data_IF_043766346427
#
_entry.id   IF_043766346427
#
_cell.length_a   1.000
_cell.length_b   1.000
_cell.length_c   1.000
_cell.angle_alpha   90.00
_cell.angle_beta   90.00
_cell.angle_gamma   90.00
#
_symmetry.space_group_name_H-M   'P 1'
#
loop_
_entity.id
_entity.type
_entity.pdbx_description
1 polymer ?
#
# COMPACT_ATOMS: atom_id res chain seq x y z
N UNK A 1 -4.73 -26.32 -11.14
CA UNK A 1 -5.95 -25.02 -10.93
C UNK A 1 -6.26 -24.29 -12.19
N UNK A 2 -7.53 -24.60 -12.38
CA UNK A 2 -7.54 -23.80 -13.53
C UNK A 2 -8.56 -22.84 -13.26
N UNK A 3 -8.51 -21.35 -13.94
CA UNK A 3 -9.14 -20.12 -13.33
C UNK A 3 -10.35 -19.69 -14.54
N UNK A 4 -11.35 -18.93 -14.43
CA UNK A 4 -12.23 -18.14 -15.39
C UNK A 4 -12.18 -17.44 -15.56
N UNK A 5 -11.61 -16.21 -14.50
CA UNK A 5 -11.27 -15.13 -14.43
C UNK A 5 -9.95 -14.52 -13.84
N UNK A 6 -9.32 -13.38 -14.47
CA UNK A 6 -8.50 -13.27 -13.77
C UNK A 6 -8.31 -12.58 -12.30
N UNK A 7 -9.42 -12.28 -11.79
CA UNK A 7 -9.63 -11.91 -10.34
C UNK A 7 -9.92 -12.85 -9.34
N UNK A 8 -9.55 -14.00 -9.67
CA UNK A 8 -9.34 -15.70 -8.93
C UNK A 8 -7.70 -15.84 -8.69
N UNK A 9 -6.60 -14.61 -9.90
CA UNK A 9 -5.06 -14.94 -9.24
C UNK A 9 -5.18 -13.86 -7.69
N UNK A 10 -5.68 -14.49 -6.60
CA UNK A 10 -5.59 -14.00 -5.52
C UNK A 10 -5.01 -15.36 -4.21
N UNK A 11 -3.48 -14.99 -4.30
CA UNK A 11 -2.93 -15.73 -3.14
C UNK A 11 -3.24 -15.40 -2.03
N UNK A 12 -3.76 -16.05 -1.60
CA UNK A 12 -4.14 -16.15 0.05
C UNK A 12 -3.58 -16.62 1.22
N UNK A 13 -2.53 -17.40 0.99
CA UNK A 13 -2.33 -18.04 2.13
C UNK A 13 -0.66 -18.20 1.96
N UNK A 14 -0.02 -17.12 0.81
CA UNK A 14 1.54 -16.82 0.23
C UNK A 14 2.22 -15.96 2.05
N UNK A 15 3.09 -16.57 2.38
CA UNK A 15 4.22 -15.85 3.76
C UNK A 15 4.90 -16.52 3.76
N UNK A 16 6.57 -15.55 3.87
CA UNK A 16 7.85 -16.26 3.58
C UNK A 16 8.47 -15.82 4.65
N UNK A 17 8.80 -17.38 5.41
CA UNK A 17 9.59 -16.72 6.57
C UNK A 17 10.98 -16.43 6.55
N UNK A 18 11.41 -15.00 7.17
CA UNK A 18 12.33 -14.17 7.29
C UNK A 18 13.54 -15.00 8.30
N UNK A 19 14.31 -16.22 8.39
CA UNK A 19 15.54 -16.92 9.11
C UNK A 19 16.31 -15.66 9.09
N UNK A 20 16.39 -15.33 10.64
CA UNK A 20 17.92 -14.65 11.33
C UNK A 20 17.51 -13.07 11.28
N UNK A 21 16.42 -12.40 10.19
CA UNK A 21 15.83 -11.30 10.18
C UNK A 21 15.78 -9.93 11.61
N UNK A 22 15.26 -11.02 12.75
CA UNK A 22 15.21 -10.15 13.79
C UNK A 22 16.28 -11.07 14.64
N UNK A 23 16.94 -11.37 14.75
CA UNK A 23 17.51 -12.26 15.60
C UNK A 23 17.21 -13.84 15.85
N UNK A 24 16.72 -14.04 16.99
CA UNK A 24 16.08 -15.13 17.47
C UNK A 24 14.48 -15.12 16.87
N UNK A 25 13.94 -14.43 16.34
CA UNK A 25 12.22 -14.14 16.20
C UNK A 25 11.96 -14.50 14.86
N UNK A 26 10.80 -15.65 14.97
CA UNK A 26 10.01 -15.94 14.16
C UNK A 26 9.89 -14.95 13.17
N UNK A 27 10.01 -14.36 11.95
CA UNK A 27 9.11 -13.13 11.37
C UNK A 27 8.69 -13.58 9.96
N UNK A 28 7.49 -13.39 9.96
CA UNK A 28 6.52 -13.85 8.26
C UNK A 28 6.66 -12.38 7.51
N UNK A 29 6.85 -12.33 6.34
CA UNK A 29 6.28 -11.63 5.89
C UNK A 29 4.91 -12.17 4.70
N UNK A 30 4.44 -11.86 4.73
CA UNK A 30 2.77 -11.92 3.90
C UNK A 30 2.69 -11.15 2.71
N UNK A 31 3.21 -11.79 1.49
CA UNK A 31 3.65 -11.52 0.46
C UNK A 31 2.20 -11.30 -0.66
N UNK A 32 1.92 -9.84 -0.31
CA UNK A 32 0.36 -9.75 -1.33
C UNK A 32 0.78 -8.91 -3.21
N UNK A 33 2.63 -8.68 -3.03
CA UNK A 33 3.04 -8.55 -4.38
C UNK A 33 2.36 -9.10 -5.43
N UNK A 34 1.89 -10.89 -5.07
CA UNK A 34 1.97 -11.64 -6.57
C UNK A 34 0.85 -11.90 -6.55
N UNK A 35 -0.37 -11.28 -5.93
CA UNK A 35 -1.22 -10.85 -6.92
C UNK A 35 -1.68 -10.48 -8.16
N UNK A 36 -2.76 -10.48 -8.65
CA UNK A 36 -3.24 -10.02 -9.55
C UNK A 36 -3.15 -8.26 -9.71
N UNK A 37 -2.53 -7.44 -10.71
CA UNK A 37 -1.93 -6.16 -10.96
C UNK A 37 -0.85 -6.09 -9.96
N UNK A 38 -0.38 -6.97 -9.14
CA UNK A 38 1.52 -6.77 -8.20
C UNK A 38 0.78 -5.76 -7.24
N UNK A 39 0.03 -5.89 -6.18
CA UNK A 39 -0.29 -5.53 -5.14
C UNK A 39 -1.48 -5.88 -4.39
N UNK A 40 -1.46 -5.66 -2.86
CA UNK A 40 -2.75 -5.59 -2.49
C UNK A 40 -4.01 -4.98 -2.90
N UNK A 41 -4.06 -4.23 -3.39
CA UNK A 41 -4.80 -2.90 -3.82
C UNK A 41 -6.10 -4.12 -4.58
N UNK A 42 -5.65 -4.85 -5.41
CA UNK A 42 -6.70 -5.76 -5.92
C UNK A 42 -7.87 -6.22 -5.23
N UNK A 43 -7.68 -6.14 -3.60
CA UNK A 43 -8.51 -6.56 -2.55
C UNK A 43 -9.45 -5.54 -2.41
N UNK A 44 -8.37 -4.42 -2.53
CA UNK A 44 -9.22 -3.32 -2.16
C UNK A 44 -10.18 -2.51 -3.30
N UNK A 45 -9.73 -2.64 -4.61
CA UNK A 45 -10.56 -2.72 -5.83
C UNK A 45 -11.87 -3.75 -5.86
N UNK A 46 -11.98 -4.67 -5.57
CA UNK A 46 -12.82 -5.95 -5.67
C UNK A 46 -14.25 -5.31 -4.57
N UNK A 47 -13.37 -4.60 -3.13
CA UNK A 47 -14.22 -4.45 -2.29
C UNK A 47 -15.03 -3.23 -1.71
N UNK A 48 -14.26 -2.18 -3.00
CA UNK A 48 -15.07 -1.35 -3.37
C UNK A 48 -16.10 -1.24 -4.18
N UNK A 49 -15.80 -1.77 -5.47
CA UNK A 49 -16.60 -2.32 -6.60
C UNK A 49 -17.97 -3.37 -5.68
N UNK A 50 -17.44 -4.48 -5.65
CA UNK A 50 -18.83 -5.09 -4.40
C UNK A 50 -19.63 -4.56 -3.81
N UNK A 51 -19.18 -3.90 -2.99
CA UNK A 51 -19.95 -3.37 -2.15
C UNK A 51 -21.29 -1.80 -2.85
N UNK A 52 -20.87 -1.00 -3.59
CA UNK A 52 -21.80 -0.74 -4.51
C UNK A 52 -22.46 -1.28 -5.06
N UNK A 53 -22.09 -2.90 -6.11
CA UNK A 53 -23.02 -3.75 -6.80
C UNK A 53 -23.89 -4.43 -5.41
N UNK A 54 -23.71 -4.73 -4.41
CA UNK A 54 -24.53 -5.15 -3.45
C UNK A 54 -25.73 -4.06 -3.13
N UNK A 55 -25.38 -3.11 -2.50
CA UNK A 55 -26.31 -1.84 -2.53
C UNK A 55 -26.98 -1.27 -3.50
N UNK A 56 -26.79 -2.24 -5.02
CA UNK A 56 -27.78 -1.53 -6.01
C UNK A 56 -27.35 -0.19 -6.36
N UNK A 57 -26.40 0.59 -6.24
CA UNK A 57 -25.62 1.73 -6.37
C UNK A 57 -24.97 1.78 -7.69
N UNK A 58 -24.47 0.64 -8.34
CA UNK A 58 -23.72 0.62 -9.50
C UNK A 58 -24.69 -0.51 -10.28
N UNK A 59 -24.27 0.17 -11.74
CA UNK A 59 -24.74 -1.42 -12.47
C UNK A 59 -23.56 -0.96 -13.91
N UNK A 60 -23.70 -2.18 -14.09
CA UNK A 60 -22.30 -2.34 -15.51
C UNK A 60 -22.97 -1.35 -16.84
N UNK A 61 -22.05 -1.04 -17.28
CA UNK A 61 -22.12 -0.63 -18.73
C UNK A 61 -23.18 0.81 -18.36
N UNK A 62 -23.49 1.50 -17.15
CA UNK A 62 -24.58 2.54 -16.88
C UNK A 62 -23.30 3.59 -16.24
N UNK A 63 -23.11 3.14 -15.23
CA UNK A 63 -22.09 3.99 -13.78
C UNK A 63 -21.22 3.87 -14.54
N UNK A 64 -20.21 5.05 -13.73
CA UNK A 64 -19.10 5.43 -14.47
C UNK A 64 -18.22 5.85 -12.82
N UNK A 65 -17.86 4.86 -12.73
CA UNK A 65 -16.37 5.08 -11.31
C UNK A 65 -15.54 6.05 -11.50
N UNK A 66 -15.22 6.52 -10.68
CA UNK A 66 -13.96 7.68 -10.21
C UNK A 66 -13.12 7.25 -9.33
N UNK A 67 -11.78 7.27 -9.31
CA UNK A 67 -11.29 7.01 -7.86
C UNK A 67 -10.19 8.47 -8.09
N UNK A 68 -9.21 8.74 -7.03
CA UNK A 68 -8.10 9.51 -6.66
C UNK A 68 -7.11 8.59 -6.58
N UNK A 69 -6.03 7.95 -7.57
CA UNK A 69 -5.21 7.23 -7.36
C UNK A 69 -3.97 7.35 -8.48
N UNK A 70 -2.52 7.46 -7.72
CA UNK A 70 -0.96 7.69 -8.60
C UNK A 70 -0.30 6.42 -8.55
N UNK A 71 -1.22 5.18 -8.67
CA UNK A 71 -0.63 3.91 -8.41
C UNK A 71 -1.45 2.34 -8.40
N UNK A 72 -1.44 1.95 -7.27
CA UNK A 72 -1.86 0.58 -6.93
C UNK A 72 -3.06 0.31 -7.15
N UNK A 73 -4.06 1.03 -6.76
CA UNK A 73 -5.79 1.01 -6.45
C UNK A 73 -6.11 1.35 -8.17
N UNK A 74 -5.34 2.59 -8.73
CA UNK A 74 -6.02 2.76 -9.99
C UNK A 74 -5.63 1.62 -10.97
N UNK A 75 -4.22 1.09 -11.08
CA UNK A 75 -4.00 0.11 -11.62
C UNK A 75 -5.36 -1.06 -11.41
N UNK A 76 -5.65 -1.57 -10.04
CA UNK A 76 -6.37 -2.33 -9.87
C UNK A 76 -7.97 -2.68 -9.85
N UNK A 77 -8.30 -1.14 -10.01
CA UNK A 77 -9.61 -0.88 -10.39
C UNK A 77 -10.01 -0.51 -11.75
N UNK A 78 -9.18 -0.43 -12.67
CA UNK A 78 -9.15 -0.61 -13.93
C UNK A 78 -9.10 -1.72 -14.89
N UNK A 79 -8.23 -2.96 -13.79
CA UNK A 79 -8.41 -4.28 -13.87
C UNK A 79 -10.15 -4.56 -13.72
N UNK A 80 -10.25 -4.28 -12.76
CA UNK A 80 -11.67 -4.94 -11.63
C UNK A 80 -13.03 -4.31 -12.54
N UNK A 81 -12.69 -2.88 -12.73
CA UNK A 81 -14.12 -2.03 -13.85
C UNK A 81 -13.95 -2.98 -15.29
N UNK A 82 -12.87 -2.97 -16.35
CA UNK A 82 -12.88 -3.63 -17.38
C UNK A 82 -13.44 -5.09 -17.11
N UNK A 83 -13.54 -6.14 -16.42
CA UNK A 83 -13.60 -7.01 -16.17
C UNK A 83 -15.41 -7.18 -16.02
N UNK A 84 -15.60 -6.41 -14.89
CA UNK A 84 -17.52 -6.02 -14.26
C UNK A 84 -18.24 -5.65 -15.26
N UNK A 85 -17.47 -4.80 -16.40
CA UNK A 85 -17.87 -4.01 -17.51
C UNK A 85 -18.75 -2.21 -17.13
N UNK A 86 -17.70 -2.08 -16.64
CA UNK A 86 -17.37 -0.61 -15.85
C UNK A 86 -16.65 0.45 -16.44
N UNK A 87 -17.49 1.57 -16.79
CA UNK A 87 -16.12 2.50 -17.37
C UNK A 87 -15.62 3.21 -16.05
N UNK A 88 -14.59 3.38 -16.09
CA UNK A 88 -13.62 3.52 -14.96
C UNK A 88 -12.62 5.17 -15.67
N UNK A 89 -12.70 6.77 -14.56
CA UNK A 89 -11.83 7.79 -14.65
C UNK A 89 -11.05 7.30 -13.40
N UNK A 90 -9.85 7.35 -13.66
CA UNK A 90 -8.17 7.73 -12.63
C UNK A 90 -8.25 9.06 -12.86
N UNK A 91 -8.17 10.15 -11.29
CA UNK A 91 -7.53 11.11 -11.57
C UNK A 91 -6.23 10.88 -10.80
N UNK A 92 -4.80 11.45 -11.55
CA UNK A 92 -3.85 11.35 -10.85
C UNK A 92 -2.88 12.77 -11.00
N UNK A 93 -1.89 12.53 -10.69
CA UNK A 93 -0.79 13.60 -11.20
C UNK A 93 0.34 12.98 -11.37
N UNK A 94 1.40 14.01 -11.71
CA UNK A 94 2.56 13.94 -12.74
C UNK A 94 3.59 12.85 -11.95
N UNK A 95 3.40 12.98 -10.83
CA UNK A 95 4.06 11.93 -9.64
C UNK A 95 4.16 10.32 -10.06
N UNK A 96 3.21 10.14 -10.44
CA UNK A 96 2.49 9.16 -11.23
C UNK A 96 3.40 8.06 -11.85
N UNK A 97 4.01 7.09 -11.37
CA UNK A 97 4.83 6.23 -12.12
C UNK A 97 3.90 5.99 -13.96
N UNK A 98 4.97 6.29 -15.03
CA UNK A 98 4.32 5.92 -16.25
C UNK A 98 3.80 4.71 -17.08
N UNK A 99 4.71 3.61 -16.25
CA UNK A 99 4.03 2.32 -17.02
C UNK A 99 2.95 2.00 -16.02
N UNK A 100 2.20 2.29 -14.69
CA UNK A 100 1.34 2.04 -14.19
C UNK A 100 0.20 3.09 -14.66
N UNK A 101 0.24 4.38 -14.72
CA UNK A 101 -0.45 5.26 -15.96
C UNK A 101 -0.94 4.23 -17.23
N UNK A 102 -0.32 3.92 -18.11
CA UNK A 102 0.06 3.11 -19.41
C UNK A 102 -0.93 1.92 -18.85
N UNK A 103 -0.38 1.25 -17.86
CA UNK A 103 -1.42 -0.30 -17.51
C UNK A 103 -2.89 0.35 -16.71
N UNK A 104 -3.30 1.25 -16.58
CA UNK A 104 -4.51 1.45 -16.50
C UNK A 104 -5.66 2.02 -18.13
N UNK A 105 -4.64 2.48 -18.78
CA UNK A 105 -5.01 2.94 -20.04
C UNK A 105 -4.86 1.86 -20.58
N UNK A 106 -4.39 0.81 -21.15
CA UNK A 106 -4.92 -0.86 -21.39
C UNK A 106 -5.88 -1.14 -21.20
N UNK A 107 -5.95 -1.79 -19.51
CA UNK A 107 -7.20 -1.98 -19.18
C UNK A 107 -8.17 -1.00 -19.28
N UNK A 108 -8.51 0.21 -20.41
CA UNK A 108 -10.05 0.72 -20.59
C UNK A 108 -10.15 2.13 -19.92
N UNK A 109 -9.10 2.49 -18.89
CA UNK A 109 -9.55 3.45 -17.79
C UNK A 109 -9.24 4.51 -18.86
N UNK A 110 -10.24 5.72 -18.29
CA UNK A 110 -9.47 7.65 -18.64
C UNK A 110 -9.04 7.86 -17.82
N UNK A 111 -7.70 7.64 -17.65
CA UNK A 111 -6.67 8.80 -16.62
C UNK A 111 -6.47 10.51 -17.05
N UNK A 112 -7.11 10.63 -16.26
CA UNK A 112 -6.77 12.15 -16.31
C UNK A 112 -5.52 12.46 -15.13
N UNK A 113 -4.29 13.32 -15.97
CA UNK A 113 -3.56 14.26 -15.07
C UNK A 113 -3.79 15.42 -14.44
N UNK A 114 -3.66 15.65 -13.45
CA UNK A 114 -4.29 16.68 -13.05
C UNK A 114 -2.51 17.34 -12.66
N UNK A 115 -2.47 18.65 -13.47
CA UNK A 115 -0.99 19.32 -13.64
C UNK A 115 -0.43 20.82 -12.49
N UNK A 116 -2.20 21.40 -11.68
CA UNK A 116 -2.05 22.16 -11.03
C UNK A 116 -1.54 21.41 -9.70
N UNK A 117 -0.70 22.18 -8.89
CA UNK A 117 -0.02 21.92 -7.10
C UNK A 117 -1.59 22.96 -6.38
N UNK A 118 -1.53 21.72 -5.45
CA UNK A 118 -2.20 22.99 -4.06
C UNK A 118 -1.60 23.73 -3.65
N UNK A 119 -1.83 24.71 -2.94
CA UNK A 119 -1.29 25.97 -2.37
C UNK A 119 0.04 25.36 -1.11
N UNK A 120 -0.41 24.49 -0.62
CA UNK A 120 0.40 23.60 0.46
C UNK A 120 1.33 22.96 -0.21
N UNK A 121 1.47 23.12 -1.24
CA UNK A 121 2.14 21.52 -2.36
C UNK A 121 1.61 20.66 -2.34
N UNK A 122 1.74 19.47 -2.99
CA UNK A 122 1.69 17.79 -3.95
C UNK A 122 0.51 18.58 -4.71
N UNK A 123 -0.62 17.66 -4.53
CA UNK A 123 -1.39 17.57 -5.92
C UNK A 123 -2.97 16.84 -4.90
N UNK A 124 -3.18 16.33 -4.23
CA UNK A 124 -4.55 15.77 -3.31
C UNK A 124 -5.48 16.54 -3.54
N UNK A 125 -5.34 17.98 -3.26
CA UNK A 125 -6.54 19.00 -3.10
C UNK A 125 -7.27 19.06 -4.97
N UNK A 126 -6.10 19.24 -5.75
CA UNK A 126 -6.54 19.02 -7.30
C UNK A 126 -6.88 17.74 -7.63
N UNK A 127 -6.66 17.02 -7.51
CA UNK A 127 -7.49 15.61 -7.53
C UNK A 127 -8.63 15.40 -6.64
N UNK A 128 -9.08 16.38 -5.51
CA UNK A 128 -10.13 15.87 -5.10
C UNK A 128 -11.20 16.81 -6.16
N UNK A 129 -11.00 18.08 -6.15
CA UNK A 129 -11.23 19.05 -7.07
C UNK A 129 -11.80 18.76 -8.60
N UNK A 130 -10.54 17.77 -9.25
CA UNK A 130 -11.23 16.80 -10.40
C UNK A 130 -12.23 16.17 -10.05
N UNK A 131 -12.19 15.26 -8.99
CA UNK A 131 -13.41 14.50 -9.17
C UNK A 131 -14.82 14.96 -8.45
N UNK A 132 -14.87 16.20 -7.91
CA UNK A 132 -16.24 16.96 -8.05
C UNK A 132 -16.45 17.75 -9.40
N UNK A 133 -15.85 17.92 -10.08
CA UNK A 133 -15.99 18.42 -11.07
C UNK A 133 -16.45 17.51 -12.25
N UNK A 134 -16.05 15.93 -12.27
CA UNK A 134 -16.85 15.03 -13.08
C UNK A 134 -18.27 14.49 -12.30
N UNK A 135 -18.31 14.88 -11.03
CA UNK A 135 -19.71 13.96 -10.54
C UNK A 135 -20.30 15.58 -10.44
N UNK A 136 -20.20 16.16 -11.07
CA UNK A 136 -21.23 17.30 -10.88
C UNK A 136 -21.63 17.14 -12.53
N UNK A 137 -20.78 16.85 -12.90
CA UNK A 137 -20.63 17.17 -14.50
C UNK A 137 -21.62 15.49 -15.56
N UNK A 138 -21.41 14.66 -14.35
CA UNK A 138 -21.99 13.24 -15.14
C UNK A 138 -22.89 12.47 -13.57
N UNK A 139 -24.08 12.76 -13.78
CA UNK A 139 -24.96 12.36 -13.04
C UNK A 139 -24.86 10.74 -12.33
N UNK A 140 -24.36 9.62 -13.40
CA UNK A 140 -23.76 8.54 -13.59
C UNK A 140 -22.67 7.96 -12.49
N UNK A 141 -21.77 9.28 -12.74
CA UNK A 141 -20.39 8.98 -11.82
C UNK A 141 -20.62 9.40 -10.54
N UNK A 142 -19.51 7.99 -9.47
CA UNK A 142 -19.63 7.64 -8.73
C UNK A 142 -18.33 7.75 -7.96
N UNK A 143 -18.00 8.41 -6.81
CA UNK A 143 -16.29 8.23 -6.49
C UNK A 143 -16.40 7.10 -5.21
N UNK A 144 -15.61 6.23 -5.66
CA UNK A 144 -15.32 5.04 -4.64
C UNK A 144 -14.86 5.58 -3.10
N UNK A 145 -13.72 6.92 -3.11
CA UNK A 145 -13.25 7.41 -2.04
C UNK A 145 -12.92 6.22 -0.96
N UNK A 146 -11.55 5.65 -1.63
CA UNK A 146 -10.76 4.91 -0.41
C UNK A 146 -10.15 5.17 0.63
N UNK A 147 -10.32 6.74 1.10
CA UNK A 147 -10.19 7.33 2.50
C UNK A 147 -11.09 7.23 3.08
N UNK A 148 -12.15 6.67 3.10
CA UNK A 148 -13.45 7.01 3.91
C UNK A 148 -14.15 5.89 3.71
N UNK A 149 -14.36 5.40 2.33
CA UNK A 149 -15.44 4.00 2.20
C UNK A 149 -14.41 3.08 3.40
N UNK A 150 -15.75 2.68 4.41
CA UNK A 150 -16.00 1.06 4.95
C UNK A 150 -15.43 0.26 4.08
N UNK A 151 -15.73 -0.18 2.63
CA UNK A 151 -15.29 -1.37 2.18
C UNK A 151 -13.94 -2.06 1.83
N UNK A 152 -13.12 -0.79 2.26
CA UNK A 152 -11.95 -0.98 2.20
C UNK A 152 -11.17 -1.31 3.24
N UNK A 153 -11.84 -0.82 4.39
CA UNK A 153 -11.47 -1.99 5.78
C UNK A 153 -12.10 -3.28 6.27
N UNK A 154 -13.15 -3.35 5.47
CA UNK A 154 -13.96 -4.58 5.46
C UNK A 154 -13.36 -5.80 4.58
N UNK A 155 -12.89 -5.28 3.63
CA UNK A 155 -12.30 -6.74 2.68
C UNK A 155 -11.07 -7.07 3.23
N UNK A 156 -10.47 -5.86 4.12
CA UNK A 156 -9.27 -6.81 4.67
C UNK A 156 -9.54 -7.42 6.07
N UNK A 157 -10.81 -6.93 6.63
CA UNK A 157 -10.65 -7.83 7.74
C UNK A 157 -11.30 -9.57 7.11
N UNK A 158 -12.50 -8.98 5.83
CA UNK A 158 -12.78 -10.53 5.32
C UNK A 158 -11.97 -11.33 4.79
N UNK A 159 -10.84 -10.79 4.49
CA UNK A 159 -9.80 -11.90 3.72
C UNK A 159 -8.59 -11.40 3.95
N UNK A 160 -7.49 -10.16 4.25
CA UNK A 160 -5.87 -10.26 5.03
C UNK A 160 -6.09 -10.99 5.99
N UNK A 161 -6.74 -10.33 7.24
CA UNK A 161 -6.56 -10.77 8.63
C UNK A 161 -7.16 -12.41 8.78
N UNK A 162 -8.27 -13.07 7.98
CA UNK A 162 -8.95 -14.13 8.20
C UNK A 162 -7.39 -15.23 7.10
N UNK A 163 -6.85 -14.77 6.51
CA UNK A 163 -5.76 -15.35 5.60
C UNK A 163 -4.80 -15.92 6.91
N UNK A 164 -4.02 -14.23 7.73
CA UNK A 164 -3.31 -14.53 8.67
C UNK A 164 -3.76 -15.32 9.55
N UNK A 165 -5.23 -14.96 10.27
CA UNK A 165 -5.96 -16.04 11.31
C UNK A 165 -6.09 -17.28 11.05
N UNK A 166 -6.02 -17.90 9.46
CA UNK A 166 -5.46 -19.24 9.34
C UNK A 166 -3.87 -20.02 9.35
N UNK A 167 -3.46 -19.43 8.85
CA UNK A 167 -2.10 -19.48 8.72
C UNK A 167 -0.87 -20.04 9.99
N UNK A 168 -1.69 -18.87 11.51
CA UNK A 168 -1.24 -18.52 12.59
C UNK A 168 -2.54 -19.55 13.47
N UNK A 169 -1.44 -20.15 14.69
CA UNK A 169 -2.00 -20.76 16.03
C UNK A 169 -1.92 -19.33 16.85
N UNK A 170 -0.99 -18.49 16.81
CA UNK A 170 -0.47 -17.49 17.34
C UNK A 170 0.38 -16.46 16.83
N UNK A 171 -0.51 -15.00 16.76
CA UNK A 171 0.30 -13.70 16.53
C UNK A 171 0.81 -12.87 17.88
N UNK A 172 1.92 -12.23 17.64
CA UNK A 172 1.81 -11.60 19.07
C UNK A 172 2.01 -10.26 18.47
N UNK A 173 2.80 -10.30 17.29
CA UNK A 173 2.78 -8.43 16.49
C UNK A 173 2.17 -8.55 15.07
N UNK A 174 1.88 -7.51 15.03
CA UNK A 174 1.19 -7.58 13.13
C UNK A 174 2.20 -6.03 12.46
N UNK A 175 2.47 -5.95 11.52
CA UNK A 175 3.00 -4.46 11.28
C UNK A 175 2.75 -4.05 10.10
N UNK A 176 1.81 -3.35 9.58
CA UNK A 176 1.28 -2.69 8.84
C UNK A 176 1.68 -1.66 8.43
N UNK A 177 1.95 -1.14 7.15
CA UNK A 177 2.37 0.14 6.62
C UNK A 177 0.76 0.93 6.27
N UNK A 178 0.77 2.20 6.34
CA UNK A 178 -0.42 2.88 6.58
C UNK A 178 -0.12 3.94 5.17
N UNK A 179 -1.69 4.19 4.69
CA UNK A 179 -1.93 4.76 3.73
C UNK A 179 -3.37 5.37 4.25
N UNK A 180 -4.43 4.84 3.30
CA UNK A 180 -5.77 5.18 3.73
C UNK A 180 -6.39 4.41 4.90
N UNK A 181 -5.54 3.77 5.65
CA UNK A 181 -5.62 2.93 6.94
C UNK A 181 -6.72 1.84 6.84
N UNK A 182 -6.84 1.59 5.22
CA UNK A 182 -8.13 0.37 5.47
C UNK A 182 -7.29 -0.75 5.94
N UNK A 183 -6.30 -1.37 5.61
CA UNK A 183 -5.56 -2.46 5.80
C UNK A 183 -5.58 -2.33 7.05
N UNK A 184 -4.90 -1.63 7.93
CA UNK A 184 -4.60 -1.37 9.15
C UNK A 184 -5.87 -1.80 9.91
N UNK A 185 -6.88 -1.33 9.38
CA UNK A 185 -8.30 -1.24 10.24
C UNK A 185 -8.97 -2.79 10.56
N UNK A 186 -8.91 -2.63 9.44
CA UNK A 186 -9.24 -4.51 8.53
C UNK A 186 -9.04 -5.87 9.61
N UNK A 187 -7.33 -5.60 9.55
CA UNK A 187 -6.54 -6.28 10.14
C UNK A 187 -6.64 -6.20 11.77
N UNK A 188 -6.22 -4.92 12.56
CA UNK A 188 -6.99 -4.87 13.78
C UNK A 188 -7.91 -5.48 14.13
N UNK A 189 -9.23 -4.98 13.63
CA UNK A 189 -10.50 -5.56 14.20
C UNK A 189 -10.35 -6.61 14.19
N UNK A 190 -10.36 -7.68 13.19
CA UNK A 190 -9.97 -9.56 12.93
C UNK A 190 -9.60 -9.81 14.09
N UNK A 191 -7.75 -9.23 13.60
CA UNK A 191 -6.94 -10.36 14.78
C UNK A 191 -6.87 -10.05 16.40
N UNK A 192 -7.31 -8.92 16.44
CA UNK A 192 -8.10 -8.80 17.69
C UNK A 192 -8.29 -9.86 18.50
N UNK A 193 -9.59 -10.33 17.62
CA UNK A 193 -10.86 -11.23 18.21
C UNK A 193 -9.93 -11.89 18.33
N UNK A 194 -9.09 -12.85 17.64
CA UNK A 194 -8.44 -14.12 17.29
C UNK A 194 -7.61 -14.11 18.38
N UNK A 195 -6.51 -12.80 18.41
CA UNK A 195 -5.06 -12.50 19.36
C UNK A 195 -5.53 -11.98 20.40
N UNK A 196 -6.34 -11.74 21.31
CA UNK A 196 -6.59 -10.86 21.98
C UNK A 196 -5.24 -9.62 22.37
N UNK A 197 -4.29 -10.69 22.89
CA UNK A 197 -2.96 -9.81 23.36
C UNK A 197 -2.40 -9.48 22.35
N UNK A 198 -2.29 -9.77 20.58
CA UNK A 198 -1.16 -9.18 19.77
C UNK A 198 -1.64 -7.78 20.08
N UNK A 199 0.14 -7.56 19.61
CA UNK A 199 0.21 -5.95 19.56
C UNK A 199 0.25 -4.87 17.78
N UNK A 200 -0.98 -4.74 17.80
CA UNK A 200 -0.94 -3.83 16.39
C UNK A 200 -0.29 -2.56 15.56
N UNK A 201 1.36 -2.68 15.17
CA UNK A 201 2.09 -1.83 14.62
C UNK A 201 1.78 -0.90 13.44
N UNK A 202 1.18 0.20 13.37
CA UNK A 202 1.08 1.39 12.45
C UNK A 202 1.95 2.02 11.92
N UNK A 203 3.06 1.49 10.64
CA UNK A 203 4.20 1.90 10.56
C UNK A 203 3.71 2.91 9.10
N UNK A 204 4.28 4.12 9.63
CA UNK A 204 4.35 5.31 8.77
C UNK A 204 5.64 6.14 7.94
N UNK A 205 5.88 6.62 7.10
CA UNK A 205 7.29 7.21 6.72
C UNK A 205 7.15 8.46 7.48
N UNK A 206 8.24 9.47 7.78
CA UNK A 206 8.46 10.35 8.28
C UNK A 206 8.04 11.54 7.63
N UNK A 207 6.79 12.46 7.91
CA UNK A 207 6.54 13.62 6.91
C UNK A 207 4.54 12.64 6.79
N UNK A 208 4.25 11.34 7.18
CA UNK A 208 3.40 11.34 7.32
C UNK A 208 2.26 12.15 8.33
N UNK A 209 0.87 12.43 8.34
CA UNK A 209 -0.07 13.38 9.11
C UNK A 209 -1.40 12.18 9.70
N UNK A 210 -0.98 10.77 9.61
CA UNK A 210 -1.95 9.66 9.49
C UNK A 210 -2.59 9.38 10.87
N UNK A 211 -1.15 9.97 11.77
CA UNK A 211 -0.94 9.30 13.47
C UNK A 211 -0.87 10.21 14.17
N UNK A 212 -0.97 11.56 13.73
CA UNK A 212 -0.07 12.91 14.20
C UNK A 212 1.45 13.62 13.40
N UNK A 213 1.56 12.69 12.79
CA UNK A 213 3.48 13.14 12.83
C UNK A 213 3.21 14.41 12.42
N UNK A 214 4.31 15.57 12.15
CA UNK A 214 4.41 16.58 11.63
C UNK A 214 4.93 16.43 9.73
N UNK A 215 3.63 17.45 9.44
CA UNK A 215 4.24 17.14 7.79
C UNK A 215 5.06 17.44 7.10
N UNK A 216 5.42 16.54 6.32
CA UNK A 216 6.67 16.76 5.91
C UNK A 216 6.58 16.00 4.10
N UNK A 217 8.08 16.69 3.13
CA UNK A 217 8.37 15.62 1.97
C UNK A 217 8.52 14.51 2.01
N UNK A 218 7.59 13.67 1.22
CA UNK A 218 7.73 12.21 0.69
C UNK A 218 8.01 11.91 -0.47
N UNK A 219 8.86 10.77 -0.87
CA UNK A 219 9.35 10.64 -2.25
C UNK A 219 9.00 9.25 -2.36
N UNK A 220 8.47 8.08 -1.59
CA UNK A 220 8.61 6.81 -2.07
C UNK A 220 6.68 6.79 -2.05
N UNK A 221 6.15 5.98 -2.85
CA UNK A 221 4.73 6.31 -3.08
C UNK A 221 4.36 4.98 -2.20
N UNK A 222 2.79 4.95 -2.02
CA UNK A 222 2.24 3.96 -1.43
C UNK A 222 2.18 4.16 -0.39
N UNK A 223 2.81 4.48 0.70
CA UNK A 223 2.54 4.99 2.31
C UNK A 223 2.53 6.16 2.81
N UNK A 224 1.91 6.14 3.27
CA UNK A 224 2.21 7.50 4.26
C UNK A 224 0.48 8.59 3.71
N UNK A 225 -0.12 9.66 4.23
CA UNK A 225 -0.83 10.55 4.01
C UNK A 225 -0.13 12.28 4.23
N UNK A 226 -0.60 13.01 3.01
CA UNK A 226 -0.73 14.16 4.10
C UNK A 226 -2.02 14.81 4.19
N UNK A 227 -3.10 14.23 4.64
CA UNK A 227 -3.91 14.24 4.84
C UNK A 227 -5.05 13.07 5.85
N UNK A 228 -5.18 13.16 6.52
CA UNK A 228 -5.87 12.36 7.82
C UNK A 228 -6.86 11.58 7.23
N UNK A 229 -6.93 10.17 6.84
CA UNK A 229 -7.68 9.89 6.34
C UNK A 229 -9.18 9.28 7.53
N UNK A 230 -10.38 9.35 7.12
CA UNK A 230 -11.19 8.97 7.96
C UNK A 230 -11.13 7.51 8.36
N UNK A 231 -10.46 6.66 7.76
CA UNK A 231 -10.62 5.28 8.20
C UNK A 231 -9.51 5.09 9.29
N UNK A 232 -8.67 6.00 9.83
CA UNK A 232 -7.70 6.22 10.81
C UNK A 232 -8.29 6.19 12.18
N UNK A 233 -9.55 6.60 12.41
CA UNK A 233 -10.44 6.99 13.42
C UNK A 233 -11.18 5.55 13.70
N UNK A 234 -11.49 4.23 12.45
CA UNK A 234 -11.55 3.24 13.00
C UNK A 234 -11.07 1.95 13.75
N UNK A 235 -9.40 2.60 13.94
CA UNK A 235 -8.30 1.65 14.83
C UNK A 235 -7.32 2.72 15.58
N UNK A 236 -7.27 1.84 16.30
CA UNK A 236 -6.40 2.76 17.27
C UNK A 236 -4.94 1.21 17.83
N UNK A 237 -3.21 1.64 16.82
CA UNK A 237 -2.89 0.56 16.90
C UNK A 237 -2.08 1.38 18.42
N UNK A 238 -0.94 -0.46 18.71
CA UNK A 238 -0.49 -0.50 19.79
C UNK A 238 0.86 0.65 19.78
N UNK A 239 1.60 0.68 19.01
CA UNK A 239 2.40 1.45 18.24
C UNK A 239 2.34 1.93 17.07
N UNK A 240 3.30 3.46 16.69
CA UNK A 240 3.60 3.83 15.65
C UNK A 240 4.44 3.76 15.46
N UNK A 241 5.43 3.70 14.31
CA UNK A 241 6.41 3.78 14.04
C UNK A 241 6.57 4.72 12.87
N UNK A 242 7.40 5.73 13.11
CA UNK A 242 7.42 6.62 11.46
C UNK A 242 8.91 6.44 11.14
N UNK A 243 9.12 5.86 10.15
CA UNK A 243 10.19 5.39 9.47
C UNK A 243 10.73 7.04 8.35
N UNK A 244 12.38 6.76 8.49
CA UNK A 244 12.86 8.11 7.11
C UNK A 244 12.81 7.35 6.33
N UNK A 245 13.31 7.91 5.17
CA UNK A 245 13.10 7.25 3.80
C UNK A 245 14.47 6.67 3.48
N UNK A 246 16.02 7.06 3.98
CA UNK A 246 16.89 6.47 4.53
C UNK A 246 16.90 5.26 4.59
N UNK A 247 15.90 4.90 5.48
CA UNK A 247 15.99 4.05 6.41
C UNK A 247 14.82 2.74 5.91
N UNK A 248 14.12 2.94 5.03
CA UNK A 248 13.19 2.15 3.64
C UNK A 248 14.17 2.27 2.82
N UNK A 249 14.77 2.89 1.84
CA UNK A 249 16.12 2.64 0.92
C UNK A 249 16.77 1.28 1.77
N UNK A 250 17.67 1.24 2.90
CA UNK A 250 18.78 0.57 3.13
C UNK A 250 17.86 -0.69 3.53
N UNK A 251 17.05 -0.86 4.41
CA UNK A 251 15.84 -2.11 4.41
C UNK A 251 15.57 -2.98 3.40
N UNK A 252 15.24 -2.11 1.92
CA UNK A 252 14.62 -2.55 0.83
C UNK A 252 16.18 -3.48 0.08
N UNK A 253 17.60 -2.55 0.03
CA UNK A 253 18.55 -3.11 -0.59
C UNK A 253 18.99 -4.36 0.44
N UNK A 254 18.86 -4.07 1.27
CA UNK A 254 19.52 -5.64 2.62
C UNK A 254 18.96 -6.73 1.98
N UNK A 255 17.22 -6.37 1.87
CA UNK A 255 16.37 -7.44 1.92
C UNK A 255 16.75 -8.04 0.65
N UNK A 256 17.19 -7.72 -0.32
CA UNK A 256 17.13 -7.77 -1.47
C UNK A 256 18.34 -8.91 -1.44
N UNK A 257 19.62 -8.27 -0.66
CA UNK A 257 21.09 -8.78 -0.92
C UNK A 257 20.81 -10.45 0.26
N UNK A 258 19.97 -10.47 1.29
CA UNK A 258 19.79 -11.57 2.01
C UNK A 258 18.77 -12.36 1.48
N UNK A 259 17.57 -11.72 0.93
CA UNK A 259 16.31 -12.98 1.05
C UNK A 259 15.91 -13.18 -0.39
N UNK A 260 16.87 -12.03 -1.57
CA UNK A 260 17.00 -12.37 -2.90
C UNK A 260 15.35 -11.98 -3.46
N UNK A 261 14.98 -11.18 -3.14
CA UNK A 261 13.70 -10.85 -3.33
C UNK A 261 13.27 -9.38 -3.27
N UNK A 262 12.73 -8.73 -4.66
CA UNK A 262 12.61 -7.28 -4.80
C UNK A 262 11.39 -7.06 -4.19
N UNK A 263 11.26 -6.54 -3.56
CA UNK A 263 10.41 -5.71 -2.46
C UNK A 263 9.50 -4.13 -2.63
N UNK A 264 8.49 -3.92 -2.57
CA UNK A 264 8.27 -2.21 -2.26
C UNK A 264 8.53 -1.60 -1.35
N UNK A 265 8.61 -0.08 -1.71
CA UNK A 265 9.07 0.53 -0.52
C UNK A 265 8.22 0.61 1.17
N UNK A 266 6.80 0.57 0.64
CA UNK A 266 6.22 0.23 1.96
C UNK A 266 6.76 -0.95 2.83
N UNK A 267 6.83 -2.16 1.90
CA UNK A 267 7.56 -3.25 2.32
C UNK A 267 8.83 -2.98 2.95
N UNK A 268 9.75 -2.36 2.09
CA UNK A 268 10.89 -1.80 3.22
C UNK A 268 10.97 -0.74 4.62
N UNK A 269 10.12 0.00 4.67
CA UNK A 269 9.46 0.94 5.71
C UNK A 269 8.86 0.24 6.98
N UNK A 270 8.20 -1.09 6.76
CA UNK A 270 7.96 -1.62 6.91
C UNK A 270 8.90 -2.74 7.78
N UNK A 271 9.83 -3.40 7.27
CA UNK A 271 11.13 -4.05 7.41
C UNK A 271 11.86 -3.39 8.81
N UNK A 272 11.97 -2.39 8.42
CA UNK A 272 12.73 -1.14 9.38
C UNK A 272 12.37 -0.89 10.28
N UNK A 273 10.74 -0.68 10.34
CA UNK A 273 9.98 -0.86 11.88
C UNK A 273 10.01 -1.75 12.60
N UNK A 274 9.89 -3.16 11.66
CA UNK A 274 10.40 -4.42 12.75
C UNK A 274 11.64 -4.86 13.53
N UNK A 275 12.78 -4.40 12.35
CA UNK A 275 14.20 -4.05 12.82
C UNK A 275 14.43 -3.24 14.27
N UNK A 276 13.49 -2.09 14.14
CA UNK A 276 13.80 -0.68 15.06
C UNK A 276 12.96 -1.38 16.41
N UNK A 277 11.71 -2.39 16.06
CA UNK A 277 11.25 -2.77 17.50
C UNK A 277 11.17 -3.97 18.02
N UNK A 278 12.54 -4.77 17.71
CA UNK A 278 13.08 -5.94 17.23
C UNK A 278 13.55 -5.95 19.05
N UNK A 279 14.23 -5.41 20.17
CA UNK A 279 14.46 -5.04 20.90
C UNK A 279 13.13 -4.95 22.51
N UNK A 280 12.32 -5.09 21.70
CA UNK A 280 10.53 -4.91 22.45
C UNK A 280 10.29 -6.76 22.27
N UNK A 281 10.60 -7.52 21.34
CA UNK A 281 10.22 -8.91 21.33
C UNK A 281 10.57 -9.83 22.06
N UNK A 282 9.94 -10.81 22.38
CA UNK A 282 9.92 -12.19 23.66
C UNK A 282 10.36 -13.36 22.81
N UNK A 283 11.37 -13.99 23.19
CA UNK A 283 11.58 -14.93 22.68
C UNK A 283 10.50 -16.13 22.83
N UNK A 284 10.04 -16.30 21.36
CA UNK A 284 9.21 -17.25 21.12
C UNK A 284 7.83 -16.54 20.52
N UNK A 285 8.28 -14.88 20.08
CA UNK A 285 7.07 -14.35 19.75
C UNK A 285 7.03 -14.12 18.42
N UNK A 286 5.15 -14.84 18.08
CA UNK A 286 5.57 -14.32 16.01
C UNK A 286 5.06 -13.40 15.36
N UNK A 287 5.72 -13.09 14.63
CA UNK A 287 5.79 -11.64 14.33
C UNK A 287 5.29 -11.64 12.99
N UNK A 288 4.39 -10.77 12.06
CA UNK A 288 3.36 -10.88 10.98
C UNK A 288 3.68 -9.63 10.28
N UNK A 289 4.62 -9.29 9.39
CA UNK A 289 4.89 -7.98 8.44
C UNK A 289 3.73 -7.92 7.33
N UNK A 290 3.23 -6.72 6.75
CA UNK A 290 2.70 -6.97 5.49
C UNK A 290 3.56 -6.23 4.26
N UNK A 291 3.87 -7.12 3.37
CA UNK A 291 4.17 -6.61 1.82
C UNK A 291 3.33 -6.44 1.08
N UNK A 292 3.47 -4.88 0.92
CA UNK A 292 2.12 -5.01 -0.27
C UNK A 292 2.10 -4.88 -1.92
N UNK A 293 3.07 -5.08 -1.96
CA UNK A 293 3.41 -5.06 -3.47
C UNK A 293 5.10 -5.53 -3.46
N UNK A 294 5.48 -6.02 -4.99
CA UNK A 294 6.83 -6.39 -5.40
C UNK A 294 7.73 -4.96 -5.81
N UNK A 295 9.24 -5.10 -5.86
CA UNK A 295 9.83 -3.96 -6.01
C UNK A 295 10.26 -3.68 -7.49
N UNK A 296 9.51 -4.17 -8.75
CA UNK A 296 10.09 -3.95 -10.06
C UNK A 296 9.29 -2.49 -10.95
N UNK A 297 8.32 -2.19 -9.33
CA UNK A 297 7.93 -0.90 -10.06
C UNK A 297 9.01 -0.24 -9.36
N UNK A 298 9.79 -0.35 -8.95
CA UNK A 298 10.44 0.96 -7.95
C UNK A 298 12.02 0.35 -8.47
N UNK A 299 11.96 0.29 -9.61
CA UNK A 299 13.58 -0.24 -10.03
C UNK A 299 14.44 1.40 -10.86
N UNK A 300 13.58 2.16 -11.23
CA UNK A 300 13.75 3.41 -11.56
C UNK A 300 13.85 4.25 -9.87
N UNK A 301 13.56 4.20 -9.22
CA UNK A 301 13.42 4.91 -7.79
C UNK A 301 14.22 4.40 -7.00
N UNK A 302 14.00 3.27 -5.88
CA UNK A 302 14.67 2.77 -4.63
C UNK A 302 15.59 1.85 -4.73
N UNK A 303 15.60 1.26 -6.13
CA UNK A 303 16.46 0.66 -6.57
C UNK A 303 18.06 1.09 -7.46
N UNK A 304 17.69 2.55 -7.76
CA UNK A 304 18.00 3.41 -9.26
C UNK A 304 19.03 4.42 -8.04
N UNK A 305 20.94 3.95 -7.74
CA UNK A 305 21.66 4.49 -7.08
C UNK A 305 21.36 6.15 -7.36
N UNK A 306 21.11 6.95 -8.14
CA UNK A 306 21.51 7.90 -8.81
C UNK A 306 20.14 8.96 -8.38
N UNK A 307 19.13 8.25 -8.29
CA UNK A 307 17.52 8.39 -7.85
C UNK A 307 18.21 8.69 -6.12
N UNK A 308 18.33 7.84 -5.75
CA UNK A 308 18.15 7.92 -4.23
C UNK A 308 19.45 8.72 -3.58
N UNK A 309 20.39 8.90 -3.98
CA UNK A 309 21.29 10.20 -3.75
C UNK A 309 20.70 11.41 -3.95
N UNK A 310 20.14 11.56 -5.40
CA UNK A 310 19.63 13.39 -5.54
C UNK A 310 18.17 13.33 -4.42
N UNK A 311 17.79 12.60 -4.13
CA UNK A 311 16.17 12.43 -3.18
C UNK A 311 16.22 11.76 -2.29
N UNK A 312 16.62 10.96 -1.78
CA UNK A 312 16.84 10.50 0.06
C UNK A 312 17.84 10.88 0.44
N UNK A 313 19.28 11.62 0.18
CA UNK A 313 20.39 11.96 0.76
C UNK A 313 20.10 13.12 1.23
N UNK A 314 20.56 13.72 2.37
CA UNK A 314 20.58 15.01 3.04
C UNK A 314 21.04 16.42 1.78
N UNK A 315 20.66 17.25 1.51
CA UNK A 315 21.22 18.44 0.74
C UNK A 315 22.80 18.89 1.64
N UNK A 316 22.91 18.43 2.99
CA UNK A 316 24.50 18.60 3.32
C UNK A 316 25.62 17.74 3.84
N UNK A 317 26.46 17.61 3.02
CA UNK A 317 27.91 17.14 3.52
C UNK A 317 27.77 15.87 3.88
N UNK A 318 27.42 14.60 2.92
CA UNK A 318 28.47 13.41 2.83
C UNK A 318 29.29 12.69 1.84
N UNK A 319 29.97 12.07 2.01
CA UNK A 319 31.21 11.69 0.99
C UNK A 319 30.78 10.57 0.37
N UNK A 320 30.16 10.67 -1.26
CA UNK A 320 29.47 9.22 -2.03
C UNK A 320 29.92 8.32 -1.20
N UNK A 321 28.72 7.48 -0.64
CA UNK A 321 28.59 6.17 -0.31
C UNK A 321 27.77 5.83 -1.79
N UNK A 322 29.11 5.37 -2.81
CA UNK A 322 29.03 4.44 -3.92
C UNK A 322 28.51 3.20 -3.02
N UNK A 323 26.97 2.73 -3.81
CA UNK A 323 26.55 1.85 -3.42
C UNK A 323 26.59 0.98 -4.77
N UNK A 324 27.62 0.25 -4.40
CA UNK A 324 28.33 -0.47 -5.80
C UNK A 324 27.15 -1.80 -5.76
N UNK A 325 25.88 -1.72 -6.65
CA UNK A 325 25.15 -3.12 -7.03
C UNK A 325 26.22 -3.93 -7.24
N UNK A 326 26.17 -5.05 -6.74
CA UNK A 326 26.40 -6.72 -6.90
C UNK A 326 27.32 -6.43 -8.13
N UNK A 327 28.93 -5.73 -8.05
CA UNK A 327 30.13 -6.41 -8.71
C UNK A 327 29.90 -8.19 -7.88
N UNK A 328 29.51 -9.06 -8.45
CA UNK A 328 29.90 -10.29 -8.60
C UNK A 328 31.77 -10.48 -8.37
N UNK A 329 32.37 -10.93 -7.85
CA UNK A 329 33.29 -11.59 -7.64
C UNK A 329 33.45 -12.61 -7.39
#
# INVERSE_FOLDING_TARGET
MIIESPLQLIFRDLFYRLAGFAGSHDVFLKLEGFNITGSIKVKTAIGLVENLEQRGLARPNETVLVESSSGNLGLALSLVCAIRGYRFICVTDPNANRSTIRGMEVYGAQVIVVEDRDPAGGYLGSRLKKIDQILQSDPNAIWLNQYANIANKNVHAEQTANEIAREFDKVDWVFVGTGTTGTLAGISECLRQKFPRIKVVAVEPVGSVTFGGAPGKRTIPGIGTSVRPKLADLVKPDRIVAVNEEKTVEACLSFVREYHLLVGGSTGTVLAAVQQLAPEFRRGDTIVAISPDLGEKYLDTIYNPAWVERVVAPEDDRPVRTYALLAAE
#
